data_IF_181647044839
#
_entry.id   IF_181647044839
#
_cell.length_a   1.000
_cell.length_b   1.000
_cell.length_c   1.000
_cell.angle_alpha   90.00
_cell.angle_beta   90.00
_cell.angle_gamma   90.00
#
_symmetry.space_group_name_H-M   'P 1'
#
loop_
_entity.id
_entity.type
_entity.pdbx_description
1 polymer ?
#
# COMPACT_ATOMS: atom_id res chain seq x y z
N UNK A 1 5.16 -44.52 -16.00
CA UNK A 1 6.36 -44.30 -15.19
C UNK A 1 6.86 -43.21 -14.87
N UNK A 2 6.80 -43.36 -13.48
CA UNK A 2 7.35 -42.22 -12.41
C UNK A 2 8.95 -42.09 -12.44
N UNK A 3 9.16 -41.47 -12.57
CA UNK A 3 10.87 -41.17 -12.32
C UNK A 3 11.02 -40.88 -10.99
N UNK A 4 11.77 -41.89 -9.88
CA UNK A 4 11.56 -41.37 -8.91
C UNK A 4 13.42 -40.76 -9.09
N UNK A 5 13.14 -39.32 -9.20
CA UNK A 5 14.71 -38.70 -9.02
C UNK A 5 14.67 -38.68 -7.59
N UNK A 6 15.89 -39.45 -6.94
CA UNK A 6 16.09 -40.41 -5.51
C UNK A 6 17.49 -38.99 -5.52
N UNK A 7 16.78 -38.12 -4.37
CA UNK A 7 18.02 -37.23 -4.23
C UNK A 7 19.39 -37.98 -3.34
N UNK A 8 20.68 -38.31 -4.00
CA UNK A 8 21.41 -39.18 -3.70
C UNK A 8 22.66 -38.31 -3.03
N UNK A 9 22.43 -36.53 -2.55
CA UNK A 9 23.57 -35.93 -1.50
C UNK A 9 23.13 -36.09 -0.55
N UNK A 10 24.42 -35.46 0.64
CA UNK A 10 24.27 -35.21 1.93
C UNK A 10 24.31 -33.72 2.03
N UNK A 11 23.76 -33.84 3.23
CA UNK A 11 23.66 -32.05 4.11
C UNK A 11 24.69 -31.65 4.62
N UNK A 12 25.51 -30.50 4.53
CA UNK A 12 26.39 -30.19 5.96
C UNK A 12 25.50 -30.14 7.25
N UNK A 13 26.16 -31.13 8.32
CA UNK A 13 25.46 -30.52 9.75
C UNK A 13 25.15 -29.39 9.85
N UNK A 14 24.14 -28.66 10.61
CA UNK A 14 23.46 -27.33 11.22
C UNK A 14 23.42 -26.26 9.72
N UNK A 15 22.86 -27.33 8.60
CA UNK A 15 22.75 -26.57 7.17
C UNK A 15 21.33 -25.48 7.55
N UNK A 16 20.98 -26.63 8.00
CA UNK A 16 19.15 -25.44 8.39
C UNK A 16 19.03 -24.49 8.78
N UNK A 17 20.14 -24.44 10.13
CA UNK A 17 20.03 -23.46 10.98
C UNK A 17 20.83 -22.27 10.39
N UNK A 18 22.16 -22.45 9.85
CA UNK A 18 22.91 -21.72 8.99
C UNK A 18 22.45 -21.26 7.73
N UNK A 19 21.16 -21.65 7.21
CA UNK A 19 20.16 -21.19 6.75
C UNK A 19 19.37 -20.09 6.66
N UNK A 20 19.45 -19.79 7.83
CA UNK A 20 18.48 -18.68 7.96
C UNK A 20 19.16 -17.53 9.14
N UNK A 21 18.89 -16.13 8.98
CA UNK A 21 19.60 -15.23 9.84
C UNK A 21 18.98 -15.55 11.43
N UNK A 22 19.20 -15.44 12.56
CA UNK A 22 18.86 -15.48 13.60
C UNK A 22 17.71 -14.33 13.96
N UNK A 23 17.38 -13.47 13.27
CA UNK A 23 16.51 -12.27 13.68
C UNK A 23 15.46 -12.58 13.09
N UNK A 24 15.37 -13.41 11.86
CA UNK A 24 14.28 -13.79 10.85
C UNK A 24 13.72 -14.92 11.65
N UNK A 25 14.47 -15.72 12.19
CA UNK A 25 14.11 -17.12 13.27
C UNK A 25 13.36 -16.45 14.37
N UNK A 26 13.81 -15.91 15.26
CA UNK A 26 13.17 -15.06 16.39
C UNK A 26 11.92 -14.77 15.87
N UNK A 27 11.81 -13.95 14.92
CA UNK A 27 10.20 -13.50 14.61
C UNK A 27 9.50 -14.54 14.04
N UNK A 28 10.12 -15.41 13.30
CA UNK A 28 8.71 -16.56 13.03
C UNK A 28 8.70 -17.33 14.67
N UNK A 29 9.58 -17.63 15.25
CA UNK A 29 9.50 -18.03 16.80
C UNK A 29 8.37 -17.36 17.55
N UNK A 30 8.61 -15.87 17.80
CA UNK A 30 7.88 -14.89 18.42
C UNK A 30 6.18 -14.60 17.88
N UNK A 31 5.85 -15.50 16.71
CA UNK A 31 4.64 -15.25 15.59
C UNK A 31 4.38 -16.68 16.22
N UNK A 32 4.68 -17.72 16.26
CA UNK A 32 4.48 -18.89 16.51
C UNK A 32 3.77 -18.97 18.04
N UNK A 33 4.95 -18.43 18.82
CA UNK A 33 4.54 -19.05 20.18
C UNK A 33 4.42 -17.81 20.84
N UNK A 34 4.15 -17.01 20.87
CA UNK A 34 3.70 -15.76 21.20
C UNK A 34 5.07 -15.06 21.45
N UNK A 35 5.14 -13.75 21.83
CA UNK A 35 6.72 -13.00 22.40
C UNK A 35 6.09 -13.20 24.21
N UNK A 36 7.37 -14.58 23.94
CA UNK A 36 7.95 -14.71 25.26
C UNK A 36 8.83 -13.72 25.98
N UNK A 37 8.46 -13.09 26.73
CA UNK A 37 9.30 -12.21 27.06
C UNK A 37 10.40 -13.41 28.38
N UNK A 38 9.48 -14.23 29.51
CA UNK A 38 10.47 -15.22 30.35
C UNK A 38 11.41 -16.15 29.52
N UNK A 39 11.63 -16.26 28.62
CA UNK A 39 12.71 -17.29 27.88
C UNK A 39 13.15 -17.02 26.61
N UNK A 40 13.89 -15.81 26.85
CA UNK A 40 14.29 -15.43 25.96
C UNK A 40 16.31 -16.07 24.84
N UNK A 41 16.72 -16.89 25.65
CA UNK A 41 17.80 -17.77 25.44
C UNK A 41 17.80 -18.84 25.45
N UNK A 42 17.16 -20.30 26.20
CA UNK A 42 17.66 -21.69 26.07
C UNK A 42 16.42 -22.10 25.15
N UNK A 43 15.42 -22.14 24.75
CA UNK A 43 14.84 -22.92 24.08
C UNK A 43 15.11 -23.21 22.58
N UNK A 44 15.42 -24.14 22.38
CA UNK A 44 16.31 -24.41 21.14
C UNK A 44 14.77 -24.32 19.23
N UNK A 45 15.36 -23.74 18.91
CA UNK A 45 13.88 -23.28 17.48
C UNK A 45 13.60 -24.26 17.00
N UNK A 46 12.30 -24.75 16.91
CA UNK A 46 11.57 -25.49 17.14
C UNK A 46 11.29 -25.49 15.49
N UNK A 47 11.47 -26.91 14.85
CA UNK A 47 11.90 -27.37 13.82
C UNK A 47 10.62 -26.73 12.38
N UNK A 48 9.75 -26.24 13.02
CA UNK A 48 8.34 -26.14 12.45
C UNK A 48 9.11 -24.06 12.28
N UNK A 49 9.43 -23.22 12.88
CA UNK A 49 9.68 -22.39 12.70
C UNK A 49 11.47 -22.17 11.99
N UNK A 50 12.27 -23.00 11.93
CA UNK A 50 13.11 -23.06 10.80
C UNK A 50 12.66 -23.26 9.77
N UNK A 51 11.61 -24.53 9.54
CA UNK A 51 11.21 -24.81 7.75
C UNK A 51 10.85 -23.69 7.34
N UNK A 52 9.52 -22.77 8.05
CA UNK A 52 8.63 -21.70 7.87
C UNK A 52 10.16 -20.50 7.31
N UNK A 53 10.68 -20.26 8.30
CA UNK A 53 11.36 -19.00 8.38
C UNK A 53 12.39 -19.37 7.05
N UNK A 54 12.94 -20.48 7.00
CA UNK A 54 13.73 -20.75 5.31
C UNK A 54 12.29 -20.77 4.15
N UNK A 55 11.35 -21.18 4.50
CA UNK A 55 10.58 -20.90 3.41
C UNK A 55 9.80 -19.46 3.07
N UNK A 56 9.87 -18.78 3.90
CA UNK A 56 10.08 -17.02 3.74
C UNK A 56 11.34 -16.88 2.90
N UNK A 57 12.29 -17.18 3.22
CA UNK A 57 13.54 -16.49 2.41
C UNK A 57 13.81 -17.03 1.43
N UNK A 58 13.15 -18.72 1.05
CA UNK A 58 13.04 -19.20 -0.74
C UNK A 58 11.90 -18.30 -1.31
N UNK A 59 11.07 -17.71 -0.72
CA UNK A 59 9.58 -17.51 -1.56
C UNK A 59 10.26 -15.98 -1.71
N UNK A 60 11.25 -15.09 -0.73
CA UNK A 60 11.16 -13.61 -0.81
C UNK A 60 12.65 -13.83 -2.55
N UNK A 61 13.63 -14.49 -2.27
CA UNK A 61 14.27 -14.72 -3.11
C UNK A 61 13.72 -15.34 -4.80
N UNK A 62 12.92 -16.61 -4.81
CA UNK A 62 12.41 -17.02 -6.03
C UNK A 62 11.42 -16.19 -7.07
N UNK A 63 10.59 -14.85 -6.18
CA UNK A 63 9.87 -13.83 -6.81
C UNK A 63 10.59 -12.90 -7.30
N UNK A 64 11.96 -12.93 -6.41
CA UNK A 64 12.67 -11.88 -6.86
C UNK A 64 13.50 -12.39 -8.15
N UNK A 65 13.87 -13.25 -8.46
CA UNK A 65 14.36 -13.99 -9.68
C UNK A 65 13.37 -14.65 -11.04
N UNK A 66 12.18 -14.62 -10.77
CA UNK A 66 11.39 -14.70 -11.79
C UNK A 66 10.90 -13.42 -12.20
N UNK A 67 11.13 -12.36 -11.52
CA UNK A 67 10.60 -11.03 -12.23
C UNK A 67 11.89 -10.23 -12.76
N UNK A 68 13.01 -10.62 -12.61
CA UNK A 68 14.23 -10.56 -13.51
C UNK A 68 14.37 -11.31 -14.50
N UNK A 69 13.65 -12.20 -14.81
CA UNK A 69 13.86 -12.81 -16.53
C UNK A 69 12.77 -13.24 -17.00
N UNK A 70 11.89 -12.28 -16.85
CA UNK A 70 10.43 -11.72 -17.79
C UNK A 70 10.60 -10.73 -18.77
N UNK A 71 11.71 -9.49 -18.48
CA UNK A 71 11.95 -8.84 -19.18
C UNK A 71 13.00 -8.67 -20.56
N UNK A 72 13.47 -10.15 -20.91
CA UNK A 72 15.02 -10.19 -21.37
C UNK A 72 14.02 -10.18 -23.10
N UNK A 73 13.24 -10.13 -23.60
CA UNK A 73 12.89 -10.35 -24.97
C UNK A 73 12.13 -9.09 -25.65
N UNK A 74 12.90 -8.55 -26.45
CA UNK A 74 12.34 -7.50 -27.48
C UNK A 74 12.45 -5.67 -26.79
N UNK A 75 13.64 -5.50 -26.88
CA UNK A 75 13.90 -3.94 -27.49
C UNK A 75 13.54 -3.15 -27.14
N UNK A 76 12.44 -3.01 -26.36
CA UNK A 76 11.90 -1.05 -25.70
C UNK A 76 12.50 -0.80 -25.01
N UNK A 77 13.75 -0.47 -24.37
CA UNK A 77 13.52 0.52 -22.78
C UNK A 77 12.32 1.14 -22.11
N UNK A 78 11.12 0.49 -22.06
CA UNK A 78 10.85 0.98 -21.03
C UNK A 78 10.78 0.89 -19.87
N UNK A 79 10.86 1.93 -18.92
CA UNK A 79 11.52 2.19 -17.85
C UNK A 79 10.72 1.20 -16.24
N UNK A 80 10.99 0.50 -16.29
CA UNK A 80 10.50 -0.64 -15.65
C UNK A 80 9.97 -0.19 -14.33
N UNK A 81 9.04 0.12 -13.89
CA UNK A 81 8.65 0.25 -12.15
C UNK A 81 9.48 -0.49 -11.61
N UNK A 82 10.02 -0.28 -10.43
CA UNK A 82 10.82 -1.35 -9.52
C UNK A 82 9.85 -2.63 -9.21
N UNK A 83 10.24 -3.58 -9.31
CA UNK A 83 8.93 -4.42 -9.11
C UNK A 83 8.33 -4.72 -7.87
N UNK A 84 6.99 -4.34 -7.80
CA UNK A 84 6.10 -4.69 -7.20
C UNK A 84 5.63 -5.90 -6.25
N UNK A 85 6.46 -5.80 -5.30
CA UNK A 85 6.33 -6.84 -4.48
C UNK A 85 5.31 -7.79 -3.60
N UNK A 86 3.95 -6.63 -3.77
CA UNK A 86 2.60 -7.05 -3.31
C UNK A 86 1.53 -6.92 -4.48
N UNK A 87 1.08 -7.67 -4.78
CA UNK A 87 -0.43 -8.05 -5.26
C UNK A 87 -0.95 -6.56 -5.57
N UNK A 88 -1.20 -5.80 -6.13
CA UNK A 88 -2.16 -4.67 -6.26
C UNK A 88 -3.49 -5.00 -5.51
N UNK A 89 -4.22 -6.05 -5.50
CA UNK A 89 -5.13 -6.48 -4.91
C UNK A 89 -5.26 -6.46 -3.33
N UNK A 90 -3.67 -6.27 -3.12
CA UNK A 90 -3.37 -7.24 -1.60
C UNK A 90 -1.83 -5.57 -1.24
N UNK A 91 -2.74 -4.56 -1.65
CA UNK A 91 -2.06 -3.35 -1.33
C UNK A 91 -1.98 -2.78 0.66
N UNK A 92 -1.04 -3.11 1.12
CA UNK A 92 -0.96 -2.64 2.35
C UNK A 92 -1.09 -1.14 2.43
N UNK A 93 -2.11 -0.39 3.48
CA UNK A 93 -2.58 0.33 4.13
C UNK A 93 -1.40 1.25 3.86
N UNK A 94 -1.01 1.20 4.92
CA UNK A 94 0.81 1.48 5.32
C UNK A 94 1.52 2.51 4.07
N UNK A 95 2.02 1.90 3.08
CA UNK A 95 2.62 2.14 1.82
C UNK A 95 1.95 3.13 0.85
N UNK A 96 0.60 3.05 1.04
CA UNK A 96 -0.82 3.48 0.48
C UNK A 96 -0.53 5.21 0.85
N UNK A 97 -1.10 4.57 2.21
CA UNK A 97 -0.71 6.40 2.95
C UNK A 97 0.36 7.02 2.75
N UNK A 98 1.79 6.68 3.10
CA UNK A 98 2.58 7.50 3.09
C UNK A 98 3.13 7.72 1.84
N UNK A 99 2.87 6.99 0.81
CA UNK A 99 3.08 7.81 -0.72
C UNK A 99 1.92 8.72 -1.05
N UNK A 100 0.34 8.52 -0.59
CA UNK A 100 -0.61 10.05 -1.30
C UNK A 100 -0.27 11.11 0.03
N UNK A 101 0.33 10.87 1.50
CA UNK A 101 0.24 11.77 2.40
C UNK A 101 1.85 12.46 1.84
N UNK A 102 2.91 11.57 1.36
CA UNK A 102 4.23 12.49 1.06
C UNK A 102 3.65 13.22 -0.41
N UNK A 103 2.76 12.50 -1.31
CA UNK A 103 2.84 13.36 -2.62
C UNK A 103 2.44 14.99 -2.27
N UNK A 104 0.86 14.74 -1.26
CA UNK A 104 0.15 15.74 -0.71
C UNK A 104 1.03 17.39 -0.16
N UNK A 105 2.11 16.72 0.45
CA UNK A 105 2.50 17.68 1.10
C UNK A 105 4.04 18.03 0.50
N UNK A 106 4.32 17.35 0.00
CA UNK A 106 6.31 17.70 -1.20
C UNK A 106 5.81 17.74 -2.52
N UNK A 107 5.14 16.94 -2.96
CA UNK A 107 4.88 17.11 -4.79
C UNK A 107 6.42 16.36 -5.36
N UNK A 108 7.20 15.86 -4.45
CA UNK A 108 8.40 15.40 -5.43
C UNK A 108 8.61 14.08 -5.37
N UNK A 109 8.70 13.79 -6.63
CA UNK A 109 8.81 12.28 -7.48
C UNK A 109 10.23 11.80 -6.89
N UNK A 110 11.18 12.37 -6.73
CA UNK A 110 12.15 11.48 -6.42
C UNK A 110 12.27 11.18 -5.36
N UNK A 111 11.86 11.88 -4.42
CA UNK A 111 11.84 11.21 -2.84
C UNK A 111 10.86 9.93 -2.63
N UNK A 112 9.88 10.14 -3.56
CA UNK A 112 8.87 8.80 -3.32
C UNK A 112 9.43 7.87 -4.10
N UNK A 113 10.09 7.81 -5.16
CA UNK A 113 11.34 6.91 -6.38
C UNK A 113 12.11 6.05 -5.09
N UNK A 114 12.91 6.55 -4.15
CA UNK A 114 13.96 6.20 -3.71
C UNK A 114 12.79 5.64 -2.34
N UNK A 115 11.75 6.21 -1.50
CA UNK A 115 11.11 5.15 -0.90
C UNK A 115 10.34 4.13 -1.61
N UNK A 116 9.73 4.01 -2.27
CA UNK A 116 9.11 3.19 -3.23
C UNK A 116 10.33 1.92 -3.72
N UNK A 117 11.74 2.35 -3.73
CA UNK A 117 12.49 1.35 -3.94
C UNK A 117 13.13 0.69 -2.77
N UNK A 118 12.86 1.63 -1.58
CA UNK A 118 12.95 0.73 0.28
C UNK A 118 12.03 -0.19 0.21
N UNK A 119 10.54 -0.15 -0.62
CA UNK A 119 9.61 -0.69 -0.34
C UNK A 119 8.61 -0.37 1.02
N UNK A 120 9.00 1.33 1.22
CA UNK A 120 7.98 2.05 2.71
C UNK A 120 7.01 2.59 1.65
N UNK A 121 6.63 2.81 0.43
CA UNK A 121 5.89 3.65 0.15
C UNK A 121 5.65 2.88 -1.43
N UNK A 122 4.29 3.66 -1.93
CA UNK A 122 4.02 3.11 -3.68
C UNK A 122 4.39 4.07 -4.52
N UNK A 123 4.84 3.41 -5.93
CA UNK A 123 5.34 4.17 -6.66
C UNK A 123 4.38 5.81 -7.05
N UNK A 124 5.73 6.67 -7.27
CA UNK A 124 4.86 7.98 -7.83
C UNK A 124 3.26 8.29 -8.67
N UNK A 125 3.73 7.01 -10.03
CA UNK A 125 2.80 6.90 -11.21
C UNK A 125 1.57 6.07 -10.37
N UNK A 126 1.96 5.22 -9.27
CA UNK A 126 0.44 4.90 -8.70
C UNK A 126 -0.20 5.53 -7.75
N UNK A 127 0.55 6.42 -7.30
CA UNK A 127 -0.32 7.63 -7.01
C UNK A 127 -0.74 8.67 -7.25
N UNK A 128 -0.16 8.98 -8.37
CA UNK A 128 -0.97 9.73 -9.72
C UNK A 128 -1.87 9.47 -10.40
N UNK A 129 -2.04 7.71 -10.58
CA UNK A 129 -3.26 7.10 -10.90
C UNK A 129 -4.17 7.17 -9.93
N UNK A 130 -4.14 6.84 -8.86
CA UNK A 130 -4.99 6.73 -7.25
C UNK A 130 -5.57 8.02 -7.50
N UNK A 131 -4.80 9.20 -7.60
CA UNK A 131 -5.45 10.72 -7.77
C UNK A 131 -6.30 11.26 -8.81
N UNK A 132 -5.71 10.46 -10.10
CA UNK A 132 -6.69 10.59 -11.34
C UNK A 132 -8.01 9.80 -10.82
N UNK A 133 -8.13 8.51 -10.32
CA UNK A 133 -9.27 8.04 -10.57
C UNK A 133 -10.60 8.06 -9.36
N UNK A 134 -9.92 8.59 -7.96
CA UNK A 134 -10.52 9.40 -6.75
C UNK A 134 -11.12 10.37 -7.74
N UNK A 135 -10.26 11.41 -8.49
CA UNK A 135 -11.41 12.76 -9.05
C UNK A 135 -12.16 12.21 -9.86
N UNK A 136 -12.14 11.22 -11.05
CA UNK A 136 -13.14 10.64 -12.51
C UNK A 136 -14.41 10.00 -11.38
N UNK A 137 -13.84 9.51 -10.20
CA UNK A 137 -15.23 9.14 -9.53
C UNK A 137 -16.19 9.96 -9.05
N UNK A 138 -15.83 11.04 -8.23
CA UNK A 138 -16.03 12.31 -8.10
C UNK A 138 -16.85 13.22 -8.93
N UNK A 139 -16.27 12.96 -10.34
CA UNK A 139 -16.92 13.72 -11.61
C UNK A 139 -17.73 13.12 -11.55
N UNK A 140 -17.85 10.93 -11.76
CA UNK A 140 -18.60 10.52 -12.06
C UNK A 140 -20.19 11.08 -11.13
N UNK A 141 -19.96 10.91 -9.75
CA UNK A 141 -20.74 10.92 -8.95
C UNK A 141 -21.62 12.36 -8.75
N UNK A 142 -20.83 13.12 -9.33
CA UNK A 142 -21.43 14.75 -10.00
C UNK A 142 -22.39 14.73 -10.56
N UNK A 143 -22.06 13.94 -12.01
CA UNK A 143 -23.13 13.36 -12.79
C UNK A 143 -24.52 12.99 -12.96
N UNK A 144 -24.19 12.02 -12.07
CA UNK A 144 -25.06 11.29 -11.87
C UNK A 144 -26.12 12.06 -10.32
N UNK A 145 -25.56 12.45 -9.29
CA UNK A 145 -26.14 12.83 -8.25
C UNK A 145 -26.62 14.34 -8.52
N UNK A 146 -25.69 15.30 -9.18
CA UNK A 146 -25.85 16.72 -9.65
C UNK A 146 -25.24 17.56 -8.71
N UNK A 147 -24.50 16.87 -7.43
CA UNK A 147 -24.38 17.30 -6.51
C UNK A 147 -22.40 16.66 -5.82
N UNK A 148 -21.69 17.60 -5.38
CA UNK A 148 -20.28 16.88 -5.00
C UNK A 148 -20.60 16.83 -3.57
N UNK A 149 -20.62 15.44 -2.73
CA UNK A 149 -20.51 15.59 -1.72
C UNK A 149 -19.49 15.20 -1.00
N UNK A 150 -18.90 15.65 0.40
CA UNK A 150 -17.55 14.97 0.97
C UNK A 150 -17.76 13.39 1.55
N UNK A 151 -16.85 12.65 1.11
CA UNK A 151 -16.74 11.55 1.63
C UNK A 151 -17.15 11.10 3.32
N UNK A 152 -17.32 12.06 4.16
CA UNK A 152 -17.50 11.77 4.95
C UNK A 152 -18.93 12.07 5.38
N UNK A 153 -19.87 12.47 4.75
CA UNK A 153 -20.76 12.67 4.68
C UNK A 153 -21.96 11.59 5.02
N UNK A 154 -22.55 11.05 6.39
CA UNK A 154 -23.47 10.38 6.46
C UNK A 154 -24.88 10.62 6.56
N UNK A 155 -25.57 9.16 5.69
CA UNK A 155 -27.14 9.26 5.58
C UNK A 155 -27.64 9.58 6.98
N UNK A 156 -29.17 9.41 7.34
CA UNK A 156 -29.73 9.62 8.52
C UNK A 156 -29.21 10.23 9.86
N UNK A 157 -28.43 11.19 9.47
CA UNK A 157 -27.85 12.05 10.79
C UNK A 157 -28.91 13.15 10.33
N UNK A 158 -29.00 14.04 11.37
CA UNK A 158 -29.59 15.27 11.90
C UNK A 158 -28.51 16.24 11.63
N UNK A 159 -28.99 16.90 10.19
CA UNK A 159 -28.11 18.13 9.72
C UNK A 159 -28.44 19.39 9.59
N UNK A 160 -27.78 20.11 9.72
CA UNK A 160 -28.08 21.59 9.82
C UNK A 160 -27.39 22.52 8.16
N UNK A 161 -28.01 22.66 7.76
CA UNK A 161 -27.27 23.38 6.04
C UNK A 161 -27.56 24.62 6.51
N UNK A 162 -26.50 25.34 6.06
CA UNK A 162 -26.61 26.85 5.73
C UNK A 162 -26.57 27.37 3.91
N UNK A 163 -27.10 27.05 3.34
CA UNK A 163 -26.94 28.24 1.99
C UNK A 163 -26.51 29.53 1.48
N UNK A 164 -25.60 28.93 0.93
CA UNK A 164 -24.79 30.67 0.58
C UNK A 164 -24.76 30.82 -1.03
N UNK A 165 -24.45 32.05 -1.70
CA UNK A 165 -24.83 31.85 -3.32
C UNK A 165 -23.49 32.46 -3.13
N UNK A 166 -22.59 31.35 -4.22
CA UNK A 166 -21.27 31.77 -4.73
C UNK A 166 -21.37 32.30 -6.23
N UNK A 167 -21.42 34.41 -5.80
CA UNK A 167 -21.63 34.64 -7.09
C UNK A 167 -20.27 35.67 -6.82
N UNK A 168 -19.33 35.09 -7.87
CA UNK A 168 -17.89 35.98 -8.04
C UNK A 168 -18.37 37.06 -8.70
N UNK A 169 -18.70 37.92 -8.68
CA UNK A 169 -18.34 39.03 -9.98
C UNK A 169 -17.09 39.57 -10.93
N UNK A 170 -17.11 38.66 -11.86
CA UNK A 170 -16.12 39.09 -12.95
C UNK A 170 -15.82 40.16 -13.27
N UNK A 171 -16.02 41.38 -12.74
CA UNK A 171 -15.37 42.79 -12.69
C UNK A 171 -14.42 42.94 -11.84
N UNK A 172 -14.05 42.20 -11.08
CA UNK A 172 -12.54 42.12 -10.14
C UNK A 172 -11.12 41.87 -10.85
N UNK A 173 -10.89 42.66 -10.18
CA UNK A 173 -9.11 42.99 -11.19
C UNK A 173 -8.23 41.61 -10.77
N UNK A 174 -8.95 40.90 -9.66
CA UNK A 174 -8.00 39.70 -9.12
C UNK A 174 -8.77 38.03 -9.73
N UNK A 175 -9.63 38.23 -10.60
CA UNK A 175 -10.49 37.36 -10.57
C UNK A 175 -10.12 36.63 -11.89
N UNK A 176 -9.88 35.26 -11.83
CA UNK A 176 -9.07 34.26 -13.45
C UNK A 176 -10.38 33.82 -14.19
N UNK A 177 -11.31 33.66 -13.03
CA UNK A 177 -12.33 32.68 -13.56
C UNK A 177 -13.92 33.44 -12.93
N UNK A 178 -14.82 33.17 -13.52
CA UNK A 178 -16.09 33.26 -12.07
C UNK A 178 -16.56 32.17 -12.22
N UNK A 179 -16.96 32.20 -10.92
CA UNK A 179 -17.28 30.77 -10.36
C UNK A 179 -19.10 31.39 -9.84
N UNK A 180 -20.15 30.85 -10.79
CA UNK A 180 -21.48 30.67 -10.07
C UNK A 180 -21.90 29.38 -9.95
N UNK A 181 -22.54 29.20 -8.22
CA UNK A 181 -22.82 28.53 -7.72
C UNK A 181 -23.34 28.81 -6.77
N UNK A 182 -23.97 27.44 -5.79
CA UNK A 182 -24.75 27.62 -4.61
C UNK A 182 -23.68 26.71 -3.45
N UNK A 183 -23.31 27.56 -2.74
CA UNK A 183 -22.36 26.83 -1.78
C UNK A 183 -23.38 26.02 -1.04
N UNK A 184 -22.92 24.83 0.00
CA UNK A 184 -23.98 24.73 0.92
C UNK A 184 -23.40 24.00 1.97
N UNK A 185 -22.81 24.77 3.56
CA UNK A 185 -22.24 23.70 4.52
C UNK A 185 -22.86 23.24 5.28
N UNK A 186 -22.75 21.81 5.55
CA UNK A 186 -23.42 20.76 6.32
C UNK A 186 -22.84 20.57 7.57
N UNK A 187 -23.82 20.67 8.52
CA UNK A 187 -23.21 20.35 10.23
C UNK A 187 -23.79 19.29 10.58
N UNK A 188 -23.50 17.99 10.61
CA UNK A 188 -24.00 16.93 11.26
C UNK A 188 -23.81 16.92 12.58
N UNK A 189 -24.88 16.82 13.17
CA UNK A 189 -24.72 16.32 14.12
C UNK A 189 -25.27 14.81 14.99
N UNK A 190 -23.94 14.46 15.18
CA UNK A 190 -24.07 12.88 15.47
C UNK A 190 -24.72 12.68 17.26
N UNK A 191 -25.40 12.25 17.14
CA UNK A 191 -26.43 11.66 18.35
C UNK A 191 -25.56 10.97 18.82
N UNK A 192 -24.63 10.47 19.96
CA UNK A 192 -24.71 9.79 21.07
C UNK A 192 -25.45 8.58 21.03
N UNK A 193 -25.53 7.62 20.48
CA UNK A 193 -26.27 6.01 20.87
C UNK A 193 -26.11 5.94 22.57
N UNK A 194 -27.22 6.33 23.25
CA UNK A 194 -27.17 5.76 24.65
C UNK A 194 -27.19 3.95 25.20
#
# INVERSE_FOLDING_TARGET
MFETNSFTGSFKEGCQQKAVPPVQLALVNMVLHRPTINNQSDAPPTQAALSIAQLLKLNGVKHRQKQKRSTSFIGTKIKEHPDVRHSTSQETPLPLYIGMMLHVETRMRGLMDKLFSLGLSISYDRVLRLSAEMGNRACQMFQTEQVVCPPTLRGSVFTTAAVDNIDQNPSSTITKDSFHGIGISLLQHLMCAD
#
